data_IF_660259563856
#
_entry.id   IF_660259563856
#
_cell.length_a   1.000
_cell.length_b   1.000
_cell.length_c   1.000
_cell.angle_alpha   90.00
_cell.angle_beta   90.00
_cell.angle_gamma   90.00
#
_symmetry.space_group_name_H-M   'P 1'
#
loop_
_entity.id
_entity.type
_entity.pdbx_description
1 polymer ?
#
# COMPACT_ATOMS: atom_id res chain seq x y z
N UNK A 1 -6.07 8.77 -12.83
CA UNK A 1 -4.76 8.56 -12.84
C UNK A 1 -4.46 7.28 -11.30
N UNK A 2 -3.03 6.76 -12.28
CA UNK A 2 -2.64 5.15 -11.48
C UNK A 2 -1.55 5.76 -10.70
N UNK A 3 -1.51 5.23 -9.39
CA UNK A 3 -0.91 5.17 -7.95
C UNK A 3 -0.53 4.18 -7.44
N UNK A 4 0.79 3.86 -6.27
CA UNK A 4 1.10 2.99 -5.17
C UNK A 4 -0.01 3.49 -4.21
N UNK A 5 -0.11 2.21 -3.84
CA UNK A 5 -0.53 2.42 -2.00
C UNK A 5 -0.68 3.36 -1.75
N UNK A 6 1.25 3.91 -1.29
CA UNK A 6 2.29 4.66 -0.66
C UNK A 6 1.28 6.22 -1.06
N UNK A 7 1.20 6.24 -2.45
CA UNK A 7 1.12 7.72 -2.36
C UNK A 7 -0.46 7.98 -2.83
N UNK A 8 -1.71 6.87 -2.58
CA UNK A 8 -2.35 7.42 -2.73
C UNK A 8 -3.09 8.15 -1.80
N UNK A 9 -3.04 9.03 -1.09
CA UNK A 9 -3.38 10.10 -0.32
C UNK A 9 -2.50 11.47 -1.10
N UNK A 10 -1.51 11.69 -1.38
CA UNK A 10 -0.80 12.76 -1.89
C UNK A 10 -1.53 12.75 -3.58
N UNK A 11 -1.73 11.37 -4.02
CA UNK A 11 -2.69 11.60 -5.37
C UNK A 11 -4.05 12.23 -5.40
N UNK A 12 -4.73 12.29 -3.86
CA UNK A 12 -6.15 12.64 -3.85
C UNK A 12 -5.51 14.39 -3.38
N UNK A 13 -5.18 14.62 -2.69
CA UNK A 13 -5.00 15.68 -2.19
C UNK A 13 -4.14 16.79 -3.78
N UNK A 14 -3.25 16.32 -4.32
CA UNK A 14 -2.51 16.80 -5.26
C UNK A 14 -4.25 16.94 -6.81
N UNK A 15 -4.98 16.11 -6.66
CA UNK A 15 -5.91 15.84 -8.00
C UNK A 15 -7.02 17.31 -7.37
N UNK A 16 -7.30 17.17 -5.93
CA UNK A 16 -8.16 18.33 -5.30
C UNK A 16 -7.51 19.70 -6.30
N UNK A 17 -6.18 19.65 -4.83
CA UNK A 17 -5.71 20.92 -5.95
C UNK A 17 -5.34 21.72 -7.22
N UNK A 18 -5.40 20.66 -7.96
CA UNK A 18 -5.66 20.77 -9.61
C UNK A 18 -7.09 20.93 -9.78
N UNK A 19 -8.19 21.05 -9.40
CA UNK A 19 -9.38 20.85 -9.74
C UNK A 19 -10.28 20.00 -10.19
N UNK A 20 -9.55 18.73 -9.69
CA UNK A 20 -9.68 17.56 -10.48
C UNK A 20 -10.24 16.70 -9.20
N UNK A 21 -11.20 17.06 -8.15
CA UNK A 21 -11.68 16.07 -7.27
C UNK A 21 -12.71 14.86 -7.15
N UNK A 22 -13.13 14.91 -8.58
CA UNK A 22 -13.64 13.93 -9.06
C UNK A 22 -12.76 12.83 -10.17
N UNK A 23 -12.03 13.17 -9.92
CA UNK A 23 -10.67 12.19 -10.86
C UNK A 23 -10.63 10.92 -10.66
N UNK A 24 -10.98 9.68 -11.43
CA UNK A 24 -11.03 8.50 -10.68
C UNK A 24 -9.25 8.10 -10.00
N UNK A 25 -9.12 7.31 -9.43
CA UNK A 25 -7.66 7.28 -8.79
C UNK A 25 -7.43 5.56 -8.60
N UNK A 26 -7.03 5.09 -9.07
CA UNK A 26 -6.96 3.73 -9.31
C UNK A 26 -5.15 3.46 -8.60
N UNK A 27 -5.71 2.75 -7.18
CA UNK A 27 -4.58 2.41 -6.71
C UNK A 27 -3.67 1.27 -6.99
N UNK A 28 -2.23 0.71 -7.35
CA UNK A 28 -2.17 -0.50 -7.65
C UNK A 28 -1.03 -0.59 -6.74
N UNK A 29 -0.86 -2.24 -6.19
CA UNK A 29 0.43 -2.28 -5.35
C UNK A 29 1.92 -1.81 -6.23
N UNK A 30 2.44 -1.96 -5.24
CA UNK A 30 4.06 -1.28 -5.69
C UNK A 30 4.90 -2.22 -6.79
N UNK A 31 5.36 -2.17 -8.17
CA UNK A 31 5.95 -3.60 -8.38
C UNK A 31 7.52 -4.09 -7.27
N UNK A 32 7.42 -5.32 -7.11
CA UNK A 32 8.12 -5.70 -6.27
C UNK A 32 9.71 -4.91 -6.82
N UNK A 33 9.74 -5.22 -8.17
CA UNK A 33 11.14 -4.80 -8.72
C UNK A 33 11.70 -3.42 -8.22
N UNK A 34 10.58 -2.61 -8.17
CA UNK A 34 11.14 -0.94 -7.82
C UNK A 34 11.24 -0.86 -6.39
N UNK A 35 11.04 -1.94 -5.44
CA UNK A 35 10.80 -1.65 -3.70
C UNK A 35 12.29 -1.99 -3.61
N UNK A 36 12.87 -1.29 -2.25
CA UNK A 36 14.19 -1.72 -1.96
C UNK A 36 14.06 -3.00 -1.29
N UNK A 37 15.36 -3.28 -1.15
CA UNK A 37 15.39 -4.58 -0.60
C UNK A 37 14.62 -4.56 1.23
N UNK A 38 15.06 -3.99 1.94
CA UNK A 38 14.50 -3.39 3.50
C UNK A 38 13.19 -3.45 3.03
N UNK A 39 12.18 -2.53 2.23
CA UNK A 39 11.00 -2.41 2.24
C UNK A 39 10.35 -3.65 1.54
N UNK A 40 10.62 -5.14 0.78
CA UNK A 40 10.92 -6.29 0.67
C UNK A 40 10.68 -6.93 1.82
N UNK A 41 11.79 -6.82 2.88
CA UNK A 41 11.94 -7.80 3.51
C UNK A 41 10.46 -7.21 4.91
N UNK A 42 10.23 -6.17 5.11
CA UNK A 42 9.07 -5.75 5.76
C UNK A 42 7.78 -6.23 5.56
N UNK A 43 7.54 -6.00 4.35
CA UNK A 43 6.54 -6.80 4.02
C UNK A 43 6.37 -8.14 3.91
N UNK A 44 7.69 -8.86 3.51
CA UNK A 44 7.91 -10.09 4.26
C UNK A 44 7.63 -10.84 5.42
N UNK A 45 7.64 -9.86 6.39
CA UNK A 45 7.47 -10.21 7.88
C UNK A 45 6.64 -9.89 8.35
N UNK A 46 5.71 -8.81 7.41
CA UNK A 46 4.03 -8.88 7.94
C UNK A 46 2.97 -10.03 6.99
N UNK A 47 3.67 -10.45 6.08
CA UNK A 47 2.89 -11.48 5.63
C UNK A 47 2.89 -12.66 6.23
N UNK A 48 3.98 -12.60 6.91
CA UNK A 48 4.37 -14.14 7.54
C UNK A 48 3.48 -13.57 9.24
N UNK A 49 4.09 -12.55 9.85
CA UNK A 49 3.12 -12.01 11.09
C UNK A 49 1.42 -12.70 10.82
N UNK A 50 0.92 -12.01 9.14
CA UNK A 50 -0.60 -12.27 9.33
C UNK A 50 -0.70 -14.02 8.82
N UNK A 51 0.06 -14.54 8.13
CA UNK A 51 -0.30 -15.86 8.30
C UNK A 51 -0.27 -16.80 9.66
N UNK A 52 1.19 -16.36 10.24
CA UNK A 52 1.10 -16.96 11.65
C UNK A 52 -0.63 -16.56 12.76
N UNK A 53 -1.10 -15.10 12.42
CA UNK A 53 -2.24 -15.11 13.02
C UNK A 53 -3.25 -15.94 12.70
N UNK A 54 -2.96 -15.92 11.38
CA UNK A 54 -4.29 -17.04 10.92
C UNK A 54 -4.40 -18.58 11.18
N UNK A 55 -3.13 -19.13 11.19
CA UNK A 55 -2.54 -20.20 11.87
C UNK A 55 -2.96 -20.39 12.96
N UNK A 56 -2.48 -19.71 13.94
CA UNK A 56 -2.32 -19.74 15.55
C UNK A 56 -3.94 -19.33 15.96
N UNK A 57 -4.73 -18.70 16.07
CA UNK A 57 -5.75 -17.74 16.07
C UNK A 57 -5.37 -16.45 16.91
N UNK A 58 -4.06 -16.07 16.86
CA UNK A 58 -3.87 -14.85 17.53
C UNK A 58 -3.75 -13.37 16.60
N UNK A 59 -5.69 -12.88 16.57
CA UNK A 59 -5.63 -11.99 16.72
C UNK A 59 -5.06 -11.23 17.42
N UNK A 60 -4.12 -9.91 17.12
CA UNK A 60 -3.30 -9.40 18.31
C UNK A 60 -4.44 -8.42 18.51
N UNK A 61 -4.25 -8.38 20.31
CA UNK A 61 -5.30 -7.10 20.82
C UNK A 61 -3.96 -6.01 21.17
#
# INVERSE_FOLDING_TARGET
MITTDEFLVLSRESAQTQGLADARIVSVPHPIGATTEEGLRQRAEGAADASIGLLTGRTGG
#
